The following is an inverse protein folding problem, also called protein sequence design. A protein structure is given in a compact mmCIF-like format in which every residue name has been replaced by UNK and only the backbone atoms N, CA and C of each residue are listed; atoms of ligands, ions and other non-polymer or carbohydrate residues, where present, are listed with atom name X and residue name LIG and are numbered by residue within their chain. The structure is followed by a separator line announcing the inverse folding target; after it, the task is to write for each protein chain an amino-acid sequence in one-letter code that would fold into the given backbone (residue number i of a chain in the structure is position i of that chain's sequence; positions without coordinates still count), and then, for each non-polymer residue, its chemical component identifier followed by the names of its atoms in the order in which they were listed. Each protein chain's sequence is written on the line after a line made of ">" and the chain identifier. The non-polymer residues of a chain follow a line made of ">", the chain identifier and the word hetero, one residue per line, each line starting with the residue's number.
data_IF_875963911165
#
_entry.id   IF_875963911165
#
_cell.length_a   1.000
_cell.length_b   1.000
_cell.length_c   1.000
_cell.angle_alpha   90.00
_cell.angle_beta   90.00
_cell.angle_gamma   90.00
#
_symmetry.space_group_name_H-M   'P 1'
#
loop_
_entity.id
_entity.type
_entity.pdbx_description
1 polymer ?
#
# COMPACT_ATOMS: atom_id res chain seq x y z
N UNK A 1 1.97 9.72 10.15
CA UNK A 1 3.55 9.96 9.90
C UNK A 1 4.40 11.33 10.61
N UNK A 2 4.70 11.44 11.60
CA UNK A 2 5.88 12.34 11.97
C UNK A 2 7.31 13.09 11.28
N UNK A 3 6.55 12.59 9.97
CA UNK A 3 8.32 13.32 9.08
C UNK A 3 7.68 14.82 8.70
N UNK A 4 9.21 15.57 8.60
CA UNK A 4 8.36 16.95 8.35
C UNK A 4 8.19 16.92 7.40
N UNK A 5 7.94 18.69 6.51
CA UNK A 5 7.57 18.92 5.00
C UNK A 5 8.72 18.43 4.14
N UNK A 6 10.05 18.30 4.48
CA UNK A 6 10.97 18.26 3.51
C UNK A 6 11.26 16.70 3.11
N UNK A 7 10.68 15.83 4.32
CA UNK A 7 11.11 14.42 4.34
C UNK A 7 9.42 13.36 3.56
N UNK A 8 8.70 14.42 3.76
CA UNK A 8 7.00 14.07 2.86
C UNK A 8 7.39 14.43 1.69
N UNK A 9 8.03 15.34 1.59
CA UNK A 9 8.64 15.62 -0.25
C UNK A 9 9.24 14.63 -1.18
N UNK A 10 10.14 13.83 -0.43
CA UNK A 10 11.18 12.83 -1.04
C UNK A 10 10.05 11.94 -1.52
N UNK A 11 8.68 11.91 -0.95
CA UNK A 11 7.71 11.09 -1.32
C UNK A 11 6.72 11.48 -2.82
N UNK A 12 7.16 12.47 -2.96
CA UNK A 12 6.40 12.98 -4.29
C UNK A 12 6.10 12.31 -5.08
N UNK A 13 5.15 11.97 -6.03
CA UNK A 13 4.60 11.28 -6.61
C UNK A 13 4.24 9.67 -6.30
N UNK A 14 4.57 9.22 -5.18
CA UNK A 14 4.03 8.03 -4.91
C UNK A 14 3.09 8.21 -4.62
N UNK A 15 1.98 6.81 -3.98
CA UNK A 15 0.79 6.57 -3.58
C UNK A 15 0.98 6.93 -2.42
N UNK A 16 2.18 6.51 -1.33
CA UNK A 16 2.07 6.86 -0.02
C UNK A 16 1.99 8.41 0.05
N UNK A 17 2.62 9.47 -0.85
CA UNK A 17 2.04 10.92 -0.54
C UNK A 17 0.86 11.32 -0.52
N UNK A 18 -0.02 10.64 -1.42
CA UNK A 18 -1.29 10.70 -1.69
C UNK A 18 -2.65 10.50 0.37
N UNK A 19 -1.88 9.32 0.32
CA UNK A 19 -2.82 8.77 1.84
C UNK A 19 -1.99 10.06 2.92
N UNK A 20 -0.96 10.41 2.77
CA UNK A 20 -0.63 11.37 4.13
C UNK A 20 -1.19 12.49 4.09
N UNK A 21 -1.95 12.89 3.98
CA UNK A 21 -3.05 13.87 4.07
C UNK A 21 -4.21 13.31 4.72
N UNK A 22 -4.87 12.31 3.93
CA UNK A 22 -6.10 11.61 4.57
C UNK A 22 -5.54 11.28 5.98
N UNK A 23 -4.32 10.48 6.42
CA UNK A 23 -3.92 9.83 7.60
C UNK A 23 -3.50 11.43 8.08
N UNK A 24 -3.54 12.39 8.27
CA UNK A 24 -3.77 13.55 9.41
C UNK A 24 -4.51 13.74 9.63
N UNK A 25 -5.58 13.67 8.46
CA UNK A 25 -7.00 14.04 8.70
C UNK A 25 -7.65 13.59 9.95
N UNK A 26 -7.85 11.83 9.22
CA UNK A 26 -7.87 10.76 10.36
C UNK A 26 -7.73 10.58 11.80
N UNK A 27 -5.98 11.21 12.20
CA UNK A 27 -5.82 11.42 12.80
C UNK A 27 -6.15 12.49 13.43
N UNK A 28 -6.69 13.35 13.03
CA UNK A 28 -6.86 14.95 14.37
C UNK A 28 -8.54 14.85 14.63
N UNK A 29 -9.35 13.79 13.91
CA UNK A 29 -10.94 13.60 13.98
C UNK A 29 -10.80 12.52 14.95
N UNK A 30 -10.10 11.64 15.16
CA UNK A 30 -9.78 10.41 16.09
C UNK A 30 -9.62 10.79 17.36
N UNK A 31 -8.04 11.78 17.31
CA UNK A 31 -7.84 12.85 18.45
C UNK A 31 -9.28 13.14 19.24
N UNK A 32 -9.73 14.53 18.65
CA UNK A 32 -11.05 14.95 19.03
C UNK A 32 -11.58 14.40 19.56
N UNK A 33 -12.51 13.21 19.07
CA UNK A 33 -13.31 12.06 19.64
C UNK A 33 -12.57 11.65 20.21
N UNK A 34 -11.49 11.09 20.59
CA UNK A 34 -11.23 10.71 22.05
C UNK A 34 -11.05 11.41 23.09
N UNK A 35 -10.03 12.56 22.74
CA UNK A 35 -10.25 13.73 23.63
C UNK A 35 -12.33 13.71 24.77
N UNK A 36 -12.97 14.17 23.49
CA UNK A 36 -14.58 14.07 24.03
C UNK A 36 -14.98 13.03 24.76
N UNK A 37 -14.68 11.90 24.56
CA UNK A 37 -14.90 10.45 25.02
C UNK A 37 -14.67 10.70 26.60
N UNK A 38 -13.05 11.21 26.57
CA UNK A 38 -12.16 11.12 27.84
C UNK A 38 -13.05 12.09 29.06
N UNK A 39 -13.71 13.07 27.99
CA UNK A 39 -13.69 14.29 29.18
C UNK A 39 -12.20 15.32 29.33
N UNK A 40 -12.37 16.95 29.12
CA UNK A 40 -11.83 17.77 29.35
C UNK A 40 -10.32 17.57 30.39
N UNK A 41 -11.10 17.25 31.89
CA UNK A 41 -10.55 16.93 33.00
C UNK A 41 -9.21 15.94 32.88
N UNK A 42 -10.06 14.55 32.24
CA UNK A 42 -8.99 13.52 32.30
C UNK A 42 -8.13 13.64 31.26
N UNK A 43 -8.12 14.33 30.25
CA UNK A 43 -7.60 14.41 28.76
C UNK A 43 -6.26 15.25 29.52
N UNK A 44 -6.43 16.18 29.71
CA UNK A 44 -5.34 17.10 30.73
C UNK A 44 -4.77 16.16 31.85
N UNK A 45 -5.34 15.97 32.63
CA UNK A 45 -4.27 14.98 33.65
C UNK A 45 -3.57 13.78 33.14
N UNK A 46 -3.85 13.09 31.82
CA UNK A 46 -3.11 12.08 31.19
C UNK A 46 -2.09 12.66 30.61
N UNK A 47 -1.96 14.70 30.09
CA UNK A 47 -0.72 14.74 29.54
C UNK A 47 -1.28 14.59 28.05
N UNK A 48 -2.27 14.10 27.47
CA UNK A 48 -2.95 13.80 26.12
C UNK A 48 -3.00 15.10 25.16
N UNK A 49 -1.99 15.08 24.50
CA UNK A 49 -2.00 15.85 23.18
C UNK A 49 -2.41 15.24 22.01
N UNK A 50 -2.52 15.93 20.91
CA UNK A 50 -2.20 15.24 19.37
C UNK A 50 -0.85 14.22 18.80
N UNK A 51 0.14 15.11 19.59
CA UNK A 51 1.29 14.60 19.10
C UNK A 51 1.48 13.19 20.28
N UNK A 52 1.21 12.85 21.50
CA UNK A 52 1.12 12.06 22.49
C UNK A 52 -0.21 10.98 22.03
N UNK A 53 -0.97 11.51 21.14
CA UNK A 53 -2.15 10.74 20.51
C UNK A 53 -1.70 10.14 19.46
N UNK A 54 -1.07 10.61 18.49
CA UNK A 54 -0.28 9.95 17.18
C UNK A 54 0.52 8.96 17.56
N UNK A 55 1.30 9.24 18.14
CA UNK A 55 2.89 7.90 19.10
C UNK A 55 1.90 7.25 19.54
N UNK A 56 0.57 7.23 20.18
CA UNK A 56 0.42 5.82 20.63
C UNK A 56 -0.68 5.02 19.72
N UNK A 57 -1.46 5.60 19.28
CA UNK A 57 -1.79 5.23 17.86
C UNK A 57 -1.10 4.55 16.74
N UNK A 58 0.37 5.29 16.07
CA UNK A 58 1.21 4.58 15.82
C UNK A 58 1.57 3.31 16.43
N UNK A 59 2.33 3.46 17.65
CA UNK A 59 2.35 2.36 18.10
C UNK A 59 1.57 1.25 18.49
N UNK A 60 0.19 1.19 18.47
CA UNK A 60 -0.67 0.66 18.48
C UNK A 60 -0.46 -0.33 17.23
N UNK A 61 -0.60 0.53 16.38
CA UNK A 61 -0.65 -0.18 14.82
C UNK A 61 0.07 -0.85 13.98
N UNK A 62 1.54 -0.42 14.07
CA UNK A 62 2.65 -0.94 14.32
C UNK A 62 3.52 -2.30 15.09
N UNK A 63 2.27 -2.52 16.16
CA UNK A 63 3.01 -3.65 17.15
C UNK A 63 2.02 -4.64 17.76
N UNK A 64 0.69 -4.20 17.06
CA UNK A 64 -0.81 -5.10 17.37
C UNK A 64 -1.02 -6.36 16.58
N UNK A 65 -1.16 -7.59 16.79
CA UNK A 65 -1.35 -8.64 16.73
C UNK A 65 -2.82 -9.30 16.51
N UNK A 66 -3.06 -9.80 15.29
CA UNK A 66 -4.36 -10.03 15.94
C UNK A 66 -4.35 -12.07 16.55
N UNK A 67 -4.87 -11.90 17.46
CA UNK A 67 -4.59 -13.12 18.13
C UNK A 67 -5.82 -13.79 17.95
N UNK A 68 -6.69 -13.91 17.00
CA UNK A 68 -8.08 -14.12 16.74
C UNK A 68 -9.44 -13.95 17.39
N UNK A 69 -10.45 -15.04 17.41
CA UNK A 69 -11.80 -14.97 17.82
C UNK A 69 -12.00 -13.57 18.78
N UNK A 70 -12.76 -13.79 19.66
CA UNK A 70 -13.35 -11.96 20.80
C UNK A 70 -12.05 -11.25 21.20
N UNK A 71 -10.74 -11.85 20.98
CA UNK A 71 -9.80 -10.86 21.57
C UNK A 71 -9.30 -9.74 19.99
N UNK A 72 -9.42 -9.84 19.02
CA UNK A 72 -8.62 -9.35 17.81
C UNK A 72 -7.66 -8.84 17.71
N UNK A 73 -7.23 -7.46 17.42
CA UNK A 73 -5.92 -7.24 17.78
C UNK A 73 -5.32 -6.82 19.13
N UNK A 74 -4.52 -7.29 19.68
CA UNK A 74 -3.74 -7.17 20.52
C UNK A 74 -2.48 -7.05 20.27
N UNK A 75 -1.44 -6.12 21.69
CA UNK A 75 -0.81 -5.65 22.27
C UNK A 75 -0.04 -6.71 23.17
N UNK A 76 0.92 -7.60 22.30
CA UNK A 76 1.49 -8.76 22.95
C UNK A 76 2.82 -8.55 23.66
N UNK A 77 2.84 -8.28 24.61
CA UNK A 77 4.33 -7.91 25.09
C UNK A 77 5.55 -9.09 24.57
N UNK A 78 6.54 -8.66 24.13
CA UNK A 78 7.83 -9.41 23.55
C UNK A 78 7.55 -9.98 22.28
N UNK A 79 6.45 -10.49 21.94
CA UNK A 79 5.68 -10.54 20.64
C UNK A 79 6.11 -9.82 19.44
N UNK A 80 5.90 -8.41 20.08
CA UNK A 80 6.52 -7.80 19.01
C UNK A 80 8.10 -7.27 18.94
N UNK A 81 8.97 -8.10 19.62
CA UNK A 81 10.30 -7.89 19.24
C UNK A 81 11.02 -8.09 18.69
N UNK A 82 10.18 -9.07 17.53
CA UNK A 82 10.64 -9.93 16.43
C UNK A 82 10.60 -8.88 14.78
N UNK A 83 11.96 -8.42 14.78
CA UNK A 83 12.04 -7.83 12.84
C UNK A 83 11.11 -8.63 12.18
N UNK A 84 10.62 -7.67 10.98
CA UNK A 84 10.39 -8.55 9.69
C UNK A 84 11.27 -8.77 8.74
N UNK A 85 10.92 -9.79 7.80
CA UNK A 85 12.10 -10.42 6.75
C UNK A 85 11.04 -10.84 5.88
N UNK A 86 10.70 -10.18 4.97
CA UNK A 86 10.16 -10.94 3.54
C UNK A 86 9.98 -12.40 3.39
N UNK A 87 9.45 -12.91 3.00
CA UNK A 87 9.53 -14.44 2.00
C UNK A 87 10.48 -15.54 2.96
N UNK A 88 10.97 -14.98 4.42
CA UNK A 88 11.91 -15.95 5.15
C UNK A 88 11.28 -15.52 6.43
N UNK A 89 10.65 -16.43 7.02
CA UNK A 89 10.09 -16.47 8.63
C UNK A 89 11.12 -17.51 9.08
N UNK A 90 11.71 -17.49 10.93
CA UNK A 90 12.28 -18.25 11.40
C UNK A 90 11.29 -18.58 12.54
N UNK A 91 10.50 -17.75 12.92
CA UNK A 91 9.15 -18.22 13.60
C UNK A 91 7.67 -18.02 12.54
N UNK A 92 6.89 -18.34 13.65
CA UNK A 92 5.27 -18.11 12.94
C UNK A 92 4.49 -18.03 14.30
N UNK A 93 3.48 -17.39 14.25
CA UNK A 93 2.57 -16.73 15.21
C UNK A 93 1.53 -17.24 15.22
N UNK A 94 0.58 -18.30 16.23
CA UNK A 94 -0.64 -18.59 16.42
C UNK A 94 -1.25 -17.87 17.18
N UNK A 95 -2.38 -17.81 17.20
CA UNK A 95 -3.76 -16.99 17.41
C UNK A 95 -4.27 -18.47 18.30
N UNK A 96 -5.37 -17.78 19.28
CA UNK A 96 -6.09 -18.61 19.79
C UNK A 96 -7.20 -19.81 19.32
N UNK A 97 -7.55 -19.34 18.24
CA UNK A 97 -8.16 -20.19 17.10
C UNK A 97 -7.47 -21.53 16.49
N UNK A 98 -5.77 -21.27 15.96
CA UNK A 98 -5.91 -21.97 15.29
C UNK A 98 -4.83 -23.39 15.89
N UNK A 99 -5.53 -24.01 17.28
CA UNK A 99 -5.06 -25.09 17.21
C UNK A 99 -6.16 -26.34 17.23
N UNK A 100 -7.39 -26.08 16.33
CA UNK A 100 -8.17 -27.12 16.14
C UNK A 100 -7.71 -28.47 15.12
N UNK A 101 -6.43 -28.38 14.86
CA UNK A 101 -5.58 -29.37 13.96
C UNK A 101 -4.31 -30.13 14.59
N UNK A 102 -4.25 -29.74 15.71
CA UNK A 102 -3.24 -30.55 16.25
C UNK A 102 -3.96 -31.56 17.49
N UNK A 103 -4.11 -33.12 16.47
CA UNK A 103 -4.51 -34.56 17.40
C UNK A 103 -3.29 -35.05 18.34
N UNK A 104 -2.49 -33.60 18.85
CA UNK A 104 -1.72 -34.01 20.08
C UNK A 104 -2.35 -33.92 21.28
N UNK A 105 -3.22 -34.71 21.74
CA UNK A 105 -3.76 -34.51 23.00
C UNK A 105 -2.63 -34.97 24.19
N UNK A 106 -2.00 -33.52 24.34
CA UNK A 106 -1.03 -34.07 25.69
C UNK A 106 -2.03 -32.84 26.34
N UNK A 107 -2.85 -32.98 27.56
CA UNK A 107 -3.21 -31.50 28.10
C UNK A 107 -2.77 -30.17 28.78
N UNK A 108 -3.06 -29.61 28.09
CA UNK A 108 -2.36 -28.20 27.68
C UNK A 108 -3.47 -27.46 27.79
N UNK A 109 -4.16 -27.11 28.97
CA UNK A 109 -5.05 -26.30 29.21
C UNK A 109 -4.86 -24.94 28.08
N UNK A 110 -5.93 -24.75 27.19
CA UNK A 110 -6.18 -23.95 26.12
C UNK A 110 -6.90 -22.91 26.73
N UNK A 111 -5.79 -22.30 27.51
CA UNK A 111 -6.59 -20.96 27.88
C UNK A 111 -5.75 -20.21 27.14
N UNK A 112 -6.15 -18.67 26.58
CA UNK A 112 -5.59 -17.74 25.75
C UNK A 112 -4.04 -17.08 25.51
N UNK A 113 -3.87 -18.23 25.00
CA UNK A 113 -2.25 -17.95 24.63
C UNK A 113 -1.95 -17.77 23.09
N UNK A 114 -1.08 -17.01 23.30
CA UNK A 114 -0.21 -16.46 21.74
C UNK A 114 1.01 -17.26 21.63
N UNK A 115 0.61 -18.00 20.68
CA UNK A 115 2.06 -19.04 20.83
C UNK A 115 3.01 -19.04 19.40
N UNK A 116 4.11 -18.54 20.15
CA UNK A 116 5.07 -18.33 18.47
C UNK A 116 6.09 -19.74 18.58
N UNK A 117 6.48 -20.22 17.44
CA UNK A 117 7.19 -21.96 17.35
C UNK A 117 8.20 -21.46 16.52
N UNK A 118 9.04 -21.46 16.52
CA UNK A 118 10.83 -21.34 15.89
C UNK A 118 10.27 -22.95 14.36
N UNK A 119 10.09 -22.36 13.45
CA UNK A 119 9.76 -22.77 12.12
C UNK A 119 11.13 -23.21 11.28
N UNK A 120 11.77 -22.83 11.08
CA UNK A 120 13.54 -22.69 10.82
C UNK A 120 14.68 -23.34 11.65
N UNK A 121 15.84 -23.65 11.41
CA UNK A 121 16.64 -23.89 12.31
C UNK A 121 17.63 -22.19 12.47
N UNK A 122 18.28 -22.41 13.66
CA UNK A 122 18.67 -21.14 13.95
C UNK A 122 19.64 -21.32 14.59
N UNK A 123 21.00 -20.73 14.30
CA UNK A 123 22.30 -20.87 15.04
C UNK A 123 22.36 -19.62 16.27
N UNK A 124 23.13 -20.69 16.93
CA UNK A 124 23.14 -19.42 18.55
C UNK A 124 24.10 -18.20 17.53
N UNK A 125 23.34 -16.94 17.93
CA UNK A 125 23.08 -15.72 17.66
C UNK A 125 22.97 -15.26 16.30
N UNK A 126 22.14 -15.68 15.70
CA UNK A 126 21.15 -15.41 14.50
C UNK A 126 20.44 -15.02 15.38
N UNK A 127 19.80 -13.86 14.58
CA UNK A 127 18.57 -13.00 14.86
C UNK A 127 17.13 -14.02 13.71
N UNK A 128 16.37 -13.91 14.54
CA UNK A 128 14.94 -14.66 14.61
C UNK A 128 13.98 -13.58 13.79
N UNK A 129 13.28 -13.90 12.76
CA UNK A 129 12.84 -12.64 11.97
C UNK A 129 11.00 -14.00 11.99
N UNK A 130 10.14 -12.96 12.45
CA UNK A 130 8.88 -12.72 11.64
C UNK A 130 8.28 -12.49 10.33
N UNK A 131 7.09 -12.21 10.05
CA UNK A 131 6.95 -11.82 8.60
C UNK A 131 5.12 -10.74 9.23
N UNK A 132 5.35 -9.89 8.70
CA UNK A 132 3.99 -8.67 8.41
C UNK A 132 3.51 -8.95 7.60
N UNK A 133 3.09 -9.96 7.15
CA UNK A 133 2.86 -10.24 5.39
C UNK A 133 3.83 -9.60 4.61
N UNK A 134 3.60 -9.81 3.00
CA UNK A 134 3.46 -10.03 2.21
C UNK A 134 3.38 -8.12 1.66
N UNK A 135 4.19 -7.49 1.93
CA UNK A 135 3.88 -6.10 2.36
C UNK A 135 5.02 -5.36 1.09
N UNK A 136 4.29 -4.12 0.15
CA UNK A 136 5.00 -3.36 -0.20
C UNK A 136 6.23 -2.37 0.33
N UNK A 137 7.55 -1.54 0.12
CA UNK A 137 8.00 -0.85 0.72
C UNK A 137 7.32 0.27 1.38
N UNK A 138 6.29 0.57 0.35
CA UNK A 138 5.34 1.96 0.57
C UNK A 138 4.47 1.33 1.73
N UNK A 139 3.78 0.20 1.96
CA UNK A 139 3.18 -0.20 3.17
C UNK A 139 4.40 -0.59 4.28
N UNK A 140 5.01 -1.02 4.28
CA UNK A 140 6.25 -0.99 5.35
C UNK A 140 6.55 -0.15 5.58
N UNK A 141 6.76 0.97 4.71
CA UNK A 141 7.12 2.47 5.23
C UNK A 141 6.15 2.94 6.04
N UNK A 142 4.83 3.27 5.74
CA UNK A 142 3.83 3.70 6.13
C UNK A 142 3.42 3.23 7.51
N UNK A 143 2.80 1.31 7.65
CA UNK A 143 3.25 1.17 8.74
C UNK A 143 3.84 1.32 9.72
N UNK A 144 5.35 0.95 9.38
CA UNK A 144 6.35 0.28 10.40
C UNK A 144 7.55 1.38 10.58
N UNK A 145 7.72 2.28 9.16
CA UNK A 145 8.61 3.23 9.52
C UNK A 145 9.82 2.53 8.98
N UNK A 146 9.89 1.76 8.07
CA UNK A 146 10.96 1.15 7.33
C UNK A 146 10.70 0.21 5.78
N UNK A 147 12.10 -0.02 4.72
CA UNK A 147 11.80 -1.03 3.76
C UNK A 147 13.13 -1.76 4.18
N UNK A 148 12.61 -2.68 2.49
CA UNK A 148 13.62 -3.67 2.66
C UNK A 148 14.32 -2.93 1.22
N UNK A 149 15.55 -3.43 0.61
CA UNK A 149 15.96 -3.09 -0.11
C UNK A 149 15.77 -4.70 -1.27
N UNK A 150 15.56 -5.70 -1.20
CA UNK A 150 14.78 -6.76 -2.13
C UNK A 150 13.91 -7.31 -2.05
N UNK A 151 12.58 -5.95 -2.49
CA UNK A 151 11.17 -6.26 -2.05
C UNK A 151 10.83 -5.87 -3.51
N UNK A 152 10.96 -6.19 -4.90
CA UNK A 152 10.54 -5.43 -5.96
C UNK A 152 9.16 -6.04 -6.56
N UNK A 153 9.13 -7.65 -5.51
CA UNK A 153 7.94 -8.39 -6.53
C UNK A 153 6.86 -7.92 -6.01
N UNK A 154 6.89 -7.30 -4.52
CA UNK A 154 5.83 -6.68 -3.66
C UNK A 154 5.69 -4.95 -3.75
N UNK A 155 6.27 -4.38 -4.91
CA UNK A 155 6.23 -3.34 -5.01
C UNK A 155 4.92 -3.08 -6.40
N UNK A 156 3.58 -1.79 -5.64
CA UNK A 156 2.63 -1.65 -6.23
C UNK A 156 2.71 -0.49 -6.76
N UNK A 157 1.80 -0.04 -7.77
CA UNK A 157 1.62 1.27 -8.22
C UNK A 157 0.36 1.12 -9.03
N UNK A 158 -1.13 2.20 -8.22
CA UNK A 158 -1.87 2.34 -8.95
C UNK A 158 -2.07 3.62 -10.32
N UNK A 159 -2.96 2.81 -10.97
CA UNK A 159 -3.09 3.73 -11.88
C UNK A 159 -4.65 4.29 -12.23
N UNK A 160 -4.98 5.79 -11.76
CA UNK A 160 -6.32 5.75 -11.29
C UNK A 160 -6.85 6.29 -12.42
N UNK A 161 -8.13 6.18 -12.56
CA UNK A 161 -8.81 6.19 -14.01
C UNK A 161 -8.57 7.82 -14.48
N UNK A 162 -8.72 8.80 -13.60
CA UNK A 162 -7.87 10.20 -13.80
C UNK A 162 -6.87 10.52 -14.56
N UNK A 163 -5.77 9.60 -14.72
CA UNK A 163 -5.04 9.83 -15.53
C UNK A 163 -5.47 10.10 -17.13
N UNK A 164 -6.47 9.51 -17.50
CA UNK A 164 -6.99 9.70 -18.80
C UNK A 164 -7.38 10.90 -19.39
N UNK A 165 -7.97 11.51 -18.29
CA UNK A 165 -8.19 13.10 -18.12
C UNK A 165 -6.97 14.18 -17.97
N UNK A 166 -5.94 13.28 -17.23
CA UNK A 166 -5.01 14.54 -17.52
C UNK A 166 -3.79 14.24 -18.75
N UNK A 167 -3.70 13.30 -19.44
CA UNK A 167 -3.19 12.89 -21.12
C UNK A 167 -4.22 13.75 -21.94
N UNK A 168 -5.92 13.57 -21.95
CA UNK A 168 -6.06 13.67 -23.13
C UNK A 168 -7.15 14.95 -22.97
N UNK A 169 -7.08 15.41 -21.80
CA UNK A 169 -8.36 16.57 -21.08
C UNK A 169 -9.53 16.41 -21.24
N UNK A 170 -9.93 17.01 -19.78
CA UNK A 170 -11.92 16.65 -19.38
C UNK A 170 -12.32 16.51 -20.42
N UNK A 171 -12.69 17.50 -21.25
CA UNK A 171 -13.65 17.83 -22.37
C UNK A 171 -13.59 16.93 -23.27
N UNK A 172 -12.25 16.31 -23.90
CA UNK A 172 -12.08 15.22 -25.01
C UNK A 172 -12.83 13.67 -24.43
N UNK A 173 -12.36 13.19 -22.85
CA UNK A 173 -12.60 12.23 -21.95
C UNK A 173 -14.11 12.34 -21.87
N UNK A 174 -14.94 13.39 -21.95
CA UNK A 174 -16.38 13.52 -21.34
C UNK A 174 -16.78 13.07 -22.80
N UNK A 175 -16.12 13.27 -24.24
CA UNK A 175 -16.91 12.59 -25.25
C UNK A 175 -16.63 11.42 -25.56
N UNK A 176 -14.99 11.02 -24.79
CA UNK A 176 -15.05 9.37 -25.52
C UNK A 176 -15.99 8.63 -24.54
N UNK A 177 -16.50 8.77 -22.92
CA UNK A 177 -17.38 8.58 -21.92
C UNK A 177 -18.88 8.26 -22.88
N UNK A 178 -19.14 9.92 -23.51
CA UNK A 178 -20.46 9.54 -24.01
C UNK A 178 -21.04 8.53 -25.22
N UNK A 179 -19.59 8.61 -26.20
CA UNK A 179 -19.15 7.23 -27.41
C UNK A 179 -19.32 5.91 -26.91
N UNK A 180 -18.42 5.70 -25.71
CA UNK A 180 -18.81 4.57 -24.92
C UNK A 180 -20.10 3.84 -24.66
N UNK A 181 -20.88 5.15 -23.87
CA UNK A 181 -22.36 4.91 -23.39
C UNK A 181 -22.97 4.53 -24.98
N UNK A 182 -22.60 4.90 -25.84
CA UNK A 182 -24.11 4.59 -27.12
C UNK A 182 -23.54 3.47 -27.76
N UNK A 183 -22.34 3.52 -27.37
CA UNK A 183 -21.73 1.89 -27.85
C UNK A 183 -22.26 0.72 -27.19
N UNK A 184 -22.81 0.75 -25.99
CA UNK A 184 -23.38 -0.06 -24.74
C UNK A 184 -25.09 0.32 -24.77
N UNK A 185 -25.71 0.92 -25.88
CA UNK A 185 -27.31 0.99 -25.52
C UNK A 185 -27.63 0.03 -25.99
N UNK A 186 -27.18 -0.80 -27.02
CA UNK A 186 -27.59 -2.12 -27.60
C UNK A 186 -27.18 -3.64 -26.45
N UNK A 187 -26.33 -3.49 -25.70
CA UNK A 187 -25.21 -4.24 -24.68
C UNK A 187 -26.61 -4.56 -24.10
N UNK A 188 -26.95 -5.80 -23.11
CA UNK A 188 -26.94 -6.21 -22.12
C UNK A 188 -26.78 -5.55 -20.73
N UNK A 189 -27.71 -5.43 -19.77
CA UNK A 189 -27.45 -4.69 -18.47
C UNK A 189 -26.59 -4.86 -17.71
N UNK A 190 -26.44 -6.32 -17.50
CA UNK A 190 -24.97 -6.69 -16.71
C UNK A 190 -23.59 -5.88 -17.71
N UNK A 191 -23.60 -5.72 -19.11
CA UNK A 191 -22.37 -5.10 -19.39
C UNK A 191 -22.59 -3.62 -19.45
N UNK A 192 -23.64 -3.01 -19.22
CA UNK A 192 -23.87 -1.19 -19.20
C UNK A 192 -23.07 -1.01 -17.48
N UNK A 193 -23.38 -1.85 -15.92
CA UNK A 193 -23.27 -1.38 -15.24
C UNK A 193 -21.57 -2.05 -15.11
N UNK A 194 -20.77 -2.54 -15.59
CA UNK A 194 -19.80 -3.03 -15.77
C UNK A 194 -18.44 -1.81 -16.42
N UNK A 195 -19.18 -1.40 -17.56
CA UNK A 195 -18.67 0.02 -18.06
C UNK A 195 -18.83 1.37 -16.82
N UNK A 196 -20.18 1.33 -16.42
CA UNK A 196 -19.93 2.48 -15.27
C UNK A 196 -18.97 2.13 -14.28
N UNK A 197 -18.72 1.00 -13.73
CA UNK A 197 -18.08 0.44 -12.70
C UNK A 197 -16.60 0.88 -12.95
N UNK A 198 -15.52 1.24 -14.59
CA UNK A 198 -14.56 1.44 -14.97
C UNK A 198 -14.59 2.67 -14.67
N UNK A 199 -15.48 4.08 -14.28
CA UNK A 199 -15.34 5.25 -14.66
C UNK A 199 -15.81 5.42 -13.06
N UNK A 200 -16.57 4.64 -11.91
CA UNK A 200 -16.20 4.89 -10.70
C UNK A 200 -15.29 6.33 -10.41
N UNK A 201 -15.59 7.33 -9.83
CA UNK A 201 -14.91 7.95 -9.49
C UNK A 201 -13.75 7.83 -8.00
N UNK A 202 -12.84 7.69 -8.84
CA UNK A 202 -11.79 7.07 -7.76
C UNK A 202 -11.36 5.85 -7.44
N UNK A 203 -11.51 4.90 -9.12
CA UNK A 203 -11.30 3.34 -9.58
C UNK A 203 -9.70 3.93 -9.73
N UNK A 204 -8.83 3.07 -9.67
CA UNK A 204 -7.76 2.40 -10.14
C UNK A 204 -7.68 1.05 -10.33
N UNK A 205 -6.92 0.73 -10.85
CA UNK A 205 -6.33 -0.44 -11.30
C UNK A 205 -4.64 -0.62 -10.68
N UNK A 206 -4.21 -1.66 -9.99
CA UNK A 206 -3.16 -2.13 -9.68
C UNK A 206 -2.19 -2.72 -10.85
N UNK A 207 -0.73 -2.51 -10.78
CA UNK A 207 0.77 -3.18 -10.81
C UNK A 207 1.22 -3.37 -9.87
N UNK A 208 1.50 -4.92 -10.16
CA UNK A 208 2.56 -5.36 -9.08
C UNK A 208 3.98 -5.32 -9.73
N UNK A 209 4.58 -5.84 -9.03
CA UNK A 209 6.25 -6.05 -9.23
C UNK A 209 5.80 -7.59 -9.80
N UNK A 210 5.06 -8.18 -8.91
CA UNK A 210 5.01 -9.98 -9.40
C UNK A 210 4.22 -10.23 -10.56
N UNK A 211 3.00 -9.36 -10.47
CA UNK A 211 2.07 -9.73 -12.02
C UNK A 211 2.15 -9.06 -12.93
N UNK A 212 2.89 -7.53 -12.39
CA UNK A 212 2.96 -6.51 -13.90
C UNK A 212 1.30 -5.62 -13.92
N UNK A 213 0.70 -5.82 -14.76
CA UNK A 213 -0.32 -4.60 -15.48
C UNK A 213 -1.51 -5.89 -15.20
N UNK A 214 -2.73 -5.69 -14.56
CA UNK A 214 -3.76 -6.18 -14.52
C UNK A 214 -4.99 -5.74 -16.27
N UNK A 215 -5.13 -7.36 -16.46
CA UNK A 215 -5.84 -7.57 -17.81
C UNK A 215 -7.12 -6.52 -18.05
N UNK A 216 -7.74 -6.21 -16.55
CA UNK A 216 -8.79 -5.47 -17.20
C UNK A 216 -7.87 -4.18 -17.40
N UNK A 217 -7.09 -3.48 -16.70
CA UNK A 217 -6.60 -2.28 -17.39
C UNK A 217 -6.29 -2.42 -18.72
N UNK A 218 -5.83 -3.33 -19.56
CA UNK A 218 -5.83 -3.45 -20.77
C UNK A 218 -7.25 -3.50 -21.92
N UNK A 219 -7.97 -4.27 -20.88
CA UNK A 219 -9.14 -4.28 -21.59
C UNK A 219 -9.97 -2.66 -21.25
N UNK A 220 -9.71 -1.73 -20.47
CA UNK A 220 -10.03 -0.24 -20.13
C UNK A 220 -9.84 0.45 -21.49
N UNK A 221 -8.16 -0.09 -21.74
CA UNK A 221 -7.39 0.99 -22.58
C UNK A 221 -8.14 0.61 -23.86
N UNK A 222 -8.12 -0.55 -24.32
CA UNK A 222 -8.59 -1.19 -25.46
C UNK A 222 -10.17 -0.62 -26.11
N UNK A 223 -10.64 -0.39 -24.96
CA UNK A 223 -12.15 0.55 -25.12
C UNK A 223 -12.08 2.32 -25.32
N UNK A 224 -11.36 2.56 -24.63
CA UNK A 224 -10.82 4.11 -24.93
C UNK A 224 -10.59 4.19 -26.00
N UNK A 225 -9.72 3.37 -26.55
CA UNK A 225 -8.84 3.87 -27.55
C UNK A 225 -10.16 3.36 -28.85
N UNK A 226 -10.90 2.69 -29.01
CA UNK A 226 -11.90 2.69 -29.85
C UNK A 226 -12.79 3.50 -29.64
N UNK A 227 -12.84 4.32 -28.60
CA UNK A 227 -13.91 5.52 -28.42
C UNK A 227 -13.21 6.83 -29.21
N UNK A 228 -11.54 6.89 -28.84
CA UNK A 228 -10.91 7.74 -28.94
C UNK A 228 -10.84 8.06 -30.56
N UNK A 229 -10.61 6.86 -31.50
CA UNK A 229 -10.91 6.38 -32.97
C UNK A 229 -12.07 7.17 -33.59
N UNK A 230 -13.12 6.74 -32.42
CA UNK A 230 -14.27 7.30 -32.92
C UNK A 230 -14.60 8.96 -32.90
N UNK A 231 -14.30 9.26 -31.78
CA UNK A 231 -14.44 11.13 -31.25
C UNK A 231 -13.33 11.28 -32.28
N UNK A 232 -12.24 10.83 -32.49
CA UNK A 232 -10.64 12.14 -33.22
C UNK A 232 -10.78 11.92 -34.74
N UNK A 233 -11.74 10.74 -35.16
CA UNK A 233 -11.59 10.18 -36.55
C UNK A 233 -10.23 10.14 -36.91
N UNK A 234 -9.49 9.58 -36.35
CA UNK A 234 -8.31 9.21 -36.44
C UNK A 234 -7.73 7.66 -35.67
N UNK A 235 -6.86 7.16 -36.55
CA UNK A 235 -6.15 6.08 -35.95
C UNK A 235 -5.46 6.41 -34.51
N UNK A 236 -5.54 5.44 -33.41
CA UNK A 236 -5.30 5.70 -32.46
C UNK A 236 -4.40 4.32 -32.42
N UNK A 237 -3.31 3.66 -31.57
CA UNK A 237 -3.41 2.61 -31.74
C UNK A 237 -2.67 1.91 -30.10
N UNK A 238 -3.56 0.90 -29.44
CA UNK A 238 -3.85 0.62 -27.74
C UNK A 238 -2.20 1.02 -27.01
N UNK A 239 -1.16 0.46 -28.09
CA UNK A 239 0.06 1.19 -26.71
C UNK A 239 0.66 2.27 -26.76
N UNK A 240 0.03 3.40 -28.09
CA UNK A 240 0.08 5.02 -27.89
C UNK A 240 -0.60 5.11 -26.46
N UNK A 241 -2.24 4.45 -26.31
CA UNK A 241 -2.88 4.88 -24.83
C UNK A 241 -2.29 4.67 -23.66
N UNK A 242 -1.48 3.66 -23.57
CA UNK A 242 -0.98 2.58 -22.54
C UNK A 242 0.13 3.41 -22.67
N UNK A 243 0.88 3.65 -23.43
CA UNK A 243 2.34 4.52 -22.91
C UNK A 243 2.40 6.23 -22.33
N UNK A 244 1.03 6.44 -23.02
CA UNK A 244 0.90 7.86 -22.64
C UNK A 244 0.14 7.66 -21.26
N UNK A 245 -0.72 6.86 -20.77
CA UNK A 245 -0.94 6.85 -19.34
C UNK A 245 0.36 6.33 -18.15
N UNK A 246 1.00 5.64 -19.01
CA UNK A 246 2.65 5.39 -17.75
C UNK A 246 3.30 6.67 -18.14
N UNK A 247 3.17 7.07 -19.18
CA UNK A 247 4.29 8.80 -18.86
C UNK A 247 3.25 9.69 -18.54
N UNK A 248 2.41 9.65 -17.96
CA UNK A 248 1.81 10.79 -16.92
C UNK A 248 1.95 10.49 -15.53
N UNK A 249 1.97 8.92 -15.13
CA UNK A 249 1.96 8.47 -13.75
C UNK A 249 3.57 9.04 -13.68
N UNK A 250 4.71 8.36 -14.34
CA UNK A 250 5.88 8.98 -14.60
C UNK A 250 6.46 10.34 -14.37
N UNK A 251 5.52 11.36 -15.19
CA UNK A 251 5.58 12.54 -14.60
C UNK A 251 5.32 13.03 -13.11
N UNK A 252 4.42 12.70 -12.54
CA UNK A 252 4.17 12.80 -11.02
C UNK A 252 5.09 12.78 -10.28
N UNK A 253 6.30 11.92 -10.36
CA UNK A 253 7.38 11.97 -9.36
C UNK A 253 8.76 13.04 -9.72
N UNK A 254 7.95 14.15 -10.76
CA UNK A 254 9.25 15.11 -11.25
C UNK A 254 10.67 14.83 -11.67
N UNK A 255 11.00 15.26 -12.29
CA UNK A 255 12.34 15.77 -13.35
C UNK A 255 13.68 15.19 -12.63
N UNK A 256 13.70 14.89 -11.13
CA UNK A 256 14.88 14.62 -10.18
C UNK A 256 14.54 13.12 -9.75
N UNK A 257 14.24 12.22 -10.52
CA UNK A 257 14.11 11.05 -9.93
C UNK A 257 15.42 10.20 -10.24
N UNK A 258 16.09 10.91 -11.20
CA UNK A 258 18.11 10.04 -11.57
C UNK A 258 18.64 9.76 -9.94
N UNK A 259 17.71 9.54 -8.58
CA UNK A 259 18.30 9.65 -7.54
C UNK A 259 19.02 7.72 -7.52
N UNK A 260 20.16 8.15 -7.38
CA UNK A 260 20.99 6.93 -7.06
C UNK A 260 21.40 6.19 -5.57
N UNK A 261 20.62 5.29 -4.98
CA UNK A 261 20.49 4.62 -3.80
C UNK A 261 22.05 4.48 -3.58
N UNK A 262 22.65 4.61 -2.61
CA UNK A 262 23.90 4.13 -2.81
C UNK A 262 23.17 2.61 -2.15
N UNK A 263 23.39 1.49 -2.81
CA UNK A 263 23.06 0.57 -2.17
C UNK A 263 24.30 0.14 -0.99
N UNK A 264 25.43 0.69 -1.43
CA UNK A 264 26.58 -0.01 -0.56
C UNK A 264 26.44 -0.26 0.90
N UNK A 265 25.68 1.14 1.33
CA UNK A 265 25.33 1.10 2.98
C UNK A 265 24.88 -0.10 3.68
N UNK A 266 25.37 -0.98 4.02
CA UNK A 266 24.84 -2.45 4.65
C UNK A 266 24.22 -1.73 5.59
N UNK A 267 22.90 -2.46 5.75
CA UNK A 267 22.07 -1.72 6.85
C UNK A 267 22.52 -2.58 8.22
N UNK A 268 22.22 -1.87 9.34
CA UNK A 268 22.91 -2.59 10.53
C UNK A 268 22.13 -3.54 10.81
N UNK A 269 22.48 -4.59 10.90
CA UNK A 269 22.09 -5.98 11.25
C UNK A 269 20.65 -5.93 12.09
N UNK A 270 19.75 -6.66 11.10
CA UNK A 270 18.38 -6.40 11.53
C UNK A 270 17.87 -5.39 11.18
N UNK A 271 18.09 -4.31 10.46
CA UNK A 271 17.95 -2.47 10.29
C UNK A 271 17.13 -2.81 8.71
N UNK A 272 16.15 -2.23 8.32
CA UNK A 272 15.48 -1.84 7.01
C UNK A 272 15.83 -0.47 6.45
N UNK A 273 16.08 -0.40 5.43
CA UNK A 273 16.29 1.42 5.20
C UNK A 273 14.91 2.02 5.97
N UNK A 274 15.67 3.80 6.47
CA UNK A 274 14.41 4.26 7.04
C UNK A 274 14.74 5.67 6.96
N UNK A 275 13.83 6.63 7.04
CA UNK A 275 13.83 8.06 6.66
C UNK A 275 13.64 8.28 5.30
N UNK A 276 14.90 9.36 4.85
CA UNK A 276 14.82 9.61 3.42
C UNK A 276 15.34 9.15 2.27
N UNK A 277 16.59 7.81 3.19
CA UNK A 277 16.43 6.76 1.70
C UNK A 277 15.47 5.77 1.56
N UNK A 278 15.04 5.18 2.96
CA UNK A 278 13.38 5.02 2.27
C UNK A 278 12.21 5.25 1.67
N UNK A 279 12.49 6.74 1.49
CA UNK A 279 11.28 7.42 0.93
C UNK A 279 11.92 7.05 -0.33
N UNK A 280 13.13 7.28 -1.06
CA UNK A 280 13.72 7.65 -2.13
C UNK A 280 14.07 6.19 -2.72
N UNK A 281 13.62 4.78 -1.83
CA UNK A 281 13.73 3.48 -2.19
C UNK A 281 12.31 3.38 -2.66
N UNK A 282 11.52 3.50 -2.38
CA UNK A 282 9.70 3.15 -2.67
C UNK A 282 9.75 4.46 -4.03
N UNK A 283 10.43 5.45 -4.17
CA UNK A 283 9.68 5.99 -5.21
C UNK A 283 10.91 5.80 -6.26
N UNK A 284 11.84 5.50 -6.08
CA UNK A 284 12.61 4.34 -7.42
C UNK A 284 12.12 3.34 -7.87
N UNK A 285 11.42 2.27 -6.80
CA UNK A 285 11.06 1.01 -7.12
C UNK A 285 9.68 1.20 -7.54
N UNK A 286 9.00 1.93 -7.80
CA UNK A 286 7.83 2.46 -8.27
C UNK A 286 8.07 2.61 -9.67
N UNK A 287 8.88 3.56 -9.80
CA UNK A 287 9.24 4.22 -11.09
C UNK A 287 9.98 3.02 -12.26
N UNK A 288 10.74 2.28 -11.31
CA UNK A 288 11.13 1.13 -12.07
C UNK A 288 9.97 -0.15 -12.62
N UNK A 289 9.47 -0.37 -11.54
CA UNK A 289 7.92 -0.73 -12.25
C UNK A 289 7.03 -0.29 -13.35
N UNK A 290 7.02 0.74 -13.29
CA UNK A 290 6.38 1.46 -14.51
C UNK A 290 7.07 1.40 -15.89
N UNK A 291 8.34 1.87 -15.46
CA UNK A 291 9.37 1.75 -17.24
C UNK A 291 9.55 0.12 -17.53
N UNK A 292 9.67 -0.84 -16.24
CA UNK A 292 9.42 -1.71 -16.91
C UNK A 292 8.38 -2.77 -17.60
N UNK A 293 6.72 -2.32 -17.39
CA UNK A 293 5.99 -2.65 -18.11
C UNK A 293 5.85 -1.71 -19.67
N UNK A 294 6.21 -0.63 -19.35
CA UNK A 294 6.19 0.34 -20.46
C UNK A 294 7.07 -0.38 -21.36
N UNK A 295 8.00 -1.29 -21.41
CA UNK A 295 8.44 -1.70 -22.47
C UNK A 295 7.83 -2.87 -23.33
#
# INVERSE_FOLDING_TARGET
>A
MFWDAELRDELRGTELAAHLSEDDEAFDEDFETCRDALGEETANAMGLTLETFKAAASIAASRAFYVGGEYGECLVPCADLFNHRTGTNSVAVYGVEDDDDSDDSDGGDSGDTLVIKAVAEAKAGEELFNTFGEQSNASLLHKYGFCEFHNEDNVTVNLHVSLFEDVYGREKMHAVYDAMKVSLQSAEEERKQSLLDFFEAGKYYEITGANGVEDEFFALVEKIKDALVEVENKKVETNDVFEAIIDARLARYGAEAEDTIDEGGRPPAGGGVVGRQAAKLVRLQEMRLLNRVRQ
#
